data_IF_777503186705
#
_entry.id   IF_777503186705
#
_cell.length_a   1.000
_cell.length_b   1.000
_cell.length_c   1.000
_cell.angle_alpha   90.00
_cell.angle_beta   90.00
_cell.angle_gamma   90.00
#
_symmetry.space_group_name_H-M   'P 1'
#
loop_
_entity.id
_entity.type
_entity.pdbx_description
1 polymer ?
#
# COMPACT_ATOMS: atom_id res chain seq x y z
N UNK A 1 8.70 -20.95 1.70
CA UNK A 1 7.47 -21.21 1.72
C UNK A 1 6.72 -20.94 0.64
N UNK A 2 5.66 -21.55 0.35
CA UNK A 2 4.65 -21.08 -0.63
C UNK A 2 4.12 -20.14 -0.30
N UNK A 3 3.92 -19.07 -0.98
CA UNK A 3 2.74 -17.65 -0.83
C UNK A 3 0.80 -17.96 -1.28
N UNK A 4 0.50 -17.92 -0.39
CA UNK A 4 -1.06 -18.32 -0.87
C UNK A 4 -1.66 -17.34 -1.22
N UNK A 5 -2.01 -17.12 -2.49
CA UNK A 5 -2.29 -15.74 -3.29
C UNK A 5 -4.19 -15.97 -2.72
N UNK A 6 -4.85 -14.81 -2.32
CA UNK A 6 -6.55 -14.74 -2.24
C UNK A 6 -6.64 -13.75 -2.87
N UNK A 7 -8.15 -13.57 -3.94
CA UNK A 7 -8.61 -12.62 -4.52
C UNK A 7 -9.56 -11.67 -3.61
N UNK A 8 -9.11 -10.98 -2.94
CA UNK A 8 -10.39 -9.93 -1.84
C UNK A 8 -11.06 -8.71 -2.44
N UNK A 9 -11.96 -8.44 -1.65
CA UNK A 9 -12.37 -6.90 -1.63
C UNK A 9 -12.20 -5.99 -0.52
N UNK A 10 -11.67 -4.50 -0.87
CA UNK A 10 -11.50 -4.32 0.34
C UNK A 10 -12.92 -3.18 0.57
N UNK A 11 -13.33 -2.69 1.45
CA UNK A 11 -14.82 -1.89 1.88
C UNK A 11 -14.85 -0.73 1.88
N UNK A 12 -13.39 0.08 1.08
CA UNK A 12 -13.14 1.32 0.81
C UNK A 12 -12.32 1.60 -0.36
N UNK A 13 -13.02 3.33 -1.35
CA UNK A 13 -12.53 3.66 -2.38
C UNK A 13 -11.53 4.84 -2.27
N UNK A 14 -11.34 5.50 -1.09
CA UNK A 14 -10.56 6.62 -0.90
C UNK A 14 -9.80 6.46 -0.37
N UNK A 15 -8.58 6.43 -0.30
CA UNK A 15 -7.16 6.76 0.54
C UNK A 15 -7.00 8.34 0.55
N UNK A 16 -6.50 8.51 1.84
CA UNK A 16 -5.66 10.06 1.57
C UNK A 16 -3.84 9.61 2.12
N UNK A 17 -2.88 9.97 1.72
CA UNK A 17 -1.55 9.57 1.60
C UNK A 17 -0.47 10.59 2.21
N UNK A 18 0.22 10.31 3.08
CA UNK A 18 1.93 11.21 2.88
C UNK A 18 2.88 10.53 2.66
N UNK A 19 3.60 11.66 2.27
CA UNK A 19 5.17 11.45 2.28
C UNK A 19 5.96 11.86 2.44
N UNK A 20 6.69 10.71 2.97
CA UNK A 20 8.25 11.91 4.13
C UNK A 20 9.14 11.53 3.67
N UNK A 21 10.48 11.98 4.28
CA UNK A 21 11.82 11.43 4.16
C UNK A 21 11.58 10.07 5.18
N UNK A 22 10.98 10.30 6.42
CA UNK A 22 10.93 9.56 7.85
C UNK A 22 9.66 8.63 8.04
N UNK A 23 9.15 7.61 7.98
CA UNK A 23 8.30 6.42 8.28
C UNK A 23 7.87 7.29 9.15
N UNK A 24 8.36 7.82 10.20
CA UNK A 24 7.54 8.81 11.35
C UNK A 24 7.14 10.00 11.20
N UNK A 25 7.72 10.64 10.24
CA UNK A 25 6.96 11.70 9.44
C UNK A 25 5.90 11.34 8.82
N UNK A 26 5.98 10.66 8.28
CA UNK A 26 4.83 9.99 7.02
C UNK A 26 3.51 9.77 8.06
N UNK A 27 3.67 8.98 8.94
CA UNK A 27 2.68 8.94 9.82
C UNK A 27 2.19 9.78 10.88
N UNK A 28 3.09 10.43 11.57
CA UNK A 28 2.22 12.02 12.53
C UNK A 28 1.34 12.80 11.43
N UNK A 29 2.02 12.81 10.01
CA UNK A 29 1.45 13.22 9.26
C UNK A 29 0.04 13.02 8.65
N UNK A 30 -0.46 11.98 8.75
CA UNK A 30 -1.61 11.02 8.68
C UNK A 30 -2.31 10.83 9.84
N UNK A 31 -1.69 10.30 11.13
CA UNK A 31 -2.57 10.96 12.46
C UNK A 31 -2.93 12.11 13.03
N UNK A 32 -2.21 13.29 12.70
CA UNK A 32 -2.79 14.78 12.55
C UNK A 32 -4.09 14.81 11.86
N UNK A 33 -4.16 14.18 10.53
CA UNK A 33 -4.74 14.34 9.44
C UNK A 33 -6.39 13.70 10.50
N UNK A 34 -6.25 12.24 10.37
CA UNK A 34 -6.79 11.57 11.36
C UNK A 34 -7.71 12.24 12.35
N UNK A 35 -6.80 12.83 13.60
CA UNK A 35 -7.50 13.66 14.46
C UNK A 35 -8.29 14.55 14.19
N UNK A 36 -7.94 15.64 13.26
CA UNK A 36 -8.43 16.52 12.59
C UNK A 36 -9.60 16.76 11.68
N UNK A 37 -9.90 15.70 11.20
CA UNK A 37 -11.41 15.23 10.67
C UNK A 37 -12.20 14.28 11.61
N UNK A 38 -11.94 13.45 12.68
CA UNK A 38 -12.65 12.61 13.36
C UNK A 38 -12.35 11.10 12.97
N UNK A 39 -11.41 10.86 12.02
CA UNK A 39 -11.47 9.27 11.55
C UNK A 39 -10.59 8.32 12.44
N UNK A 40 -11.50 7.63 13.04
CA UNK A 40 -11.35 6.59 13.87
C UNK A 40 -11.14 5.59 13.86
N UNK A 41 -11.63 4.73 12.55
CA UNK A 41 -11.83 3.38 12.09
C UNK A 41 -11.18 3.32 10.70
N UNK A 42 -10.18 4.26 10.55
CA UNK A 42 -9.95 4.21 8.80
C UNK A 42 -8.36 2.98 9.49
N UNK A 43 -8.53 2.10 8.26
CA UNK A 43 -7.31 1.27 8.22
C UNK A 43 -5.83 1.82 7.01
N UNK A 44 -4.74 1.27 8.15
CA UNK A 44 -3.79 2.34 7.58
C UNK A 44 -2.80 1.38 7.01
N UNK A 45 -1.96 2.17 6.10
CA UNK A 45 -0.76 1.27 4.48
C UNK A 45 0.00 1.64 4.63
N UNK A 46 1.30 1.47 4.40
CA UNK A 46 2.66 1.82 4.22
C UNK A 46 3.11 1.40 2.97
N UNK A 47 4.33 2.56 2.34
CA UNK A 47 4.96 1.83 0.94
C UNK A 47 6.31 2.59 1.33
N UNK A 48 7.56 2.12 1.37
CA UNK A 48 8.52 2.39 1.50
C UNK A 48 8.76 2.75 -0.48
N UNK A 49 8.95 3.75 -0.51
CA UNK A 49 9.37 3.96 -2.28
C UNK A 49 11.18 3.94 -2.55
N UNK A 50 11.36 2.63 -2.55
CA UNK A 50 13.06 2.98 -2.80
C UNK A 50 13.30 3.11 -4.82
N UNK A 51 13.99 4.12 -4.83
CA UNK A 51 15.15 4.82 -5.84
C UNK A 51 16.37 4.63 -5.91
N UNK A 52 16.75 3.43 -6.52
CA UNK A 52 18.52 3.15 -6.73
C UNK A 52 19.00 4.24 -7.87
N UNK A 53 19.80 4.85 -7.54
CA UNK A 53 20.66 5.75 -8.79
C UNK A 53 21.84 5.52 -8.47
N UNK A 54 22.71 4.54 -9.37
CA UNK A 54 24.20 4.37 -9.35
C UNK A 54 24.38 3.10 -8.11
N UNK A 55 25.19 4.05 -7.08
CA UNK A 55 25.74 2.98 -5.53
C UNK A 55 24.95 3.83 -4.69
N UNK A 56 23.46 4.43 -4.47
CA UNK A 56 22.90 5.23 -3.62
C UNK A 56 21.16 5.05 -3.44
N UNK A 57 20.77 4.19 -3.00
CA UNK A 57 19.50 4.43 -2.22
C UNK A 57 18.54 5.39 -1.42
N UNK A 58 17.98 5.75 -2.60
CA UNK A 58 16.72 6.89 -1.73
C UNK A 58 15.63 6.21 -1.22
N UNK A 59 14.71 5.91 -0.18
CA UNK A 59 14.01 6.05 0.40
C UNK A 59 12.57 7.15 0.58
N UNK A 60 11.86 6.81 0.08
CA UNK A 60 10.69 7.97 0.55
C UNK A 60 9.89 7.22 1.23
N UNK A 61 9.28 7.52 2.42
CA UNK A 61 8.58 6.59 2.75
C UNK A 61 6.78 7.50 2.87
N UNK A 62 5.89 6.58 2.11
CA UNK A 62 4.48 6.74 2.33
C UNK A 62 3.70 5.93 3.23
N UNK A 63 3.01 6.98 3.50
CA UNK A 63 1.60 6.16 4.63
C UNK A 63 0.33 6.52 4.18
N UNK A 64 -0.36 5.54 4.34
CA UNK A 64 -1.76 5.92 3.54
C UNK A 64 -3.31 5.32 4.59
N UNK A 65 -3.98 6.55 4.49
CA UNK A 65 -5.24 6.04 5.66
C UNK A 65 -6.37 5.72 4.89
N UNK A 66 -7.72 4.75 4.75
CA UNK A 66 -8.49 4.72 4.53
C UNK A 66 -9.92 6.03 5.27
N UNK A 67 -10.44 6.22 4.14
CA UNK A 67 -11.07 7.45 4.65
C UNK A 67 -12.68 7.52 4.03
N UNK A 68 -13.32 8.26 4.57
CA UNK A 68 -15.24 7.90 3.57
C UNK A 68 -14.93 8.36 2.34
N UNK A 69 -15.57 8.20 1.48
CA UNK A 69 -15.33 8.73 0.00
C UNK A 69 -16.13 10.30 -0.04
N UNK A 70 -15.49 10.87 -0.79
CA UNK A 70 -15.01 12.41 -0.97
C UNK A 70 -14.81 13.26 0.27
N UNK A 71 -13.98 12.41 0.90
CA UNK A 71 -12.45 13.14 1.88
C UNK A 71 -11.83 13.93 1.16
N UNK A 72 -11.25 15.26 1.25
CA UNK A 72 -10.10 15.38 0.64
C UNK A 72 -8.67 15.90 1.51
N UNK A 73 -8.12 15.59 1.11
CA UNK A 73 -6.32 15.89 1.77
C UNK A 73 -6.47 16.97 2.05
N UNK A 74 -5.34 17.62 2.87
CA UNK A 74 -4.92 19.09 2.91
C UNK A 74 -3.34 18.84 3.33
N UNK A 75 -2.94 19.98 3.64
CA UNK A 75 -1.29 20.20 3.77
C UNK A 75 -0.55 19.73 3.48
N UNK A 76 -0.47 19.46 2.14
CA UNK A 76 0.21 18.37 1.52
C UNK A 76 0.07 17.12 1.68
N UNK A 77 -1.02 16.51 2.30
CA UNK A 77 -1.75 15.69 1.23
C UNK A 77 -2.15 15.09 0.46
N UNK A 78 -2.14 13.83 -0.30
CA UNK A 78 -2.73 13.48 -1.86
C UNK A 78 -3.99 12.82 -1.61
N UNK A 79 -5.10 13.13 -2.28
CA UNK A 79 -6.27 11.86 -1.81
C UNK A 79 -6.18 11.36 -2.96
N UNK A 80 -6.08 9.78 -2.71
CA UNK A 80 -6.08 8.45 -3.87
C UNK A 80 -7.42 7.69 -3.83
N UNK A 81 -8.17 7.86 -5.10
CA UNK A 81 -9.75 7.62 -5.35
C UNK A 81 -8.90 5.62 -6.01
N UNK A 82 -9.53 4.87 -5.22
CA UNK A 82 -9.13 4.02 -6.43
C UNK A 82 -10.20 3.72 -7.53
N UNK A 83 -9.45 3.07 -8.46
CA UNK A 83 -10.62 2.65 -9.56
C UNK A 83 -11.26 1.76 -9.68
N UNK A 84 -11.10 0.52 -8.78
CA UNK A 84 -11.66 -0.72 -8.11
C UNK A 84 -11.32 -0.96 -6.96
N UNK A 85 -11.94 -1.70 -5.55
CA UNK A 85 -11.56 -2.46 -4.32
C UNK A 85 -11.32 -3.50 -4.85
N UNK A 86 -10.91 -4.58 -5.70
CA UNK A 86 -10.45 -5.24 -6.12
C UNK A 86 -8.99 -5.88 -5.61
N UNK A 87 -8.37 -7.02 -5.10
CA UNK A 87 -7.16 -7.11 -4.75
C UNK A 87 -6.78 -8.31 -4.46
N UNK A 88 -5.03 -8.77 -4.67
CA UNK A 88 -4.33 -9.88 -4.76
C UNK A 88 -4.25 -9.72 -3.35
N UNK A 89 -4.31 -10.77 -2.59
CA UNK A 89 -4.12 -10.40 -0.98
C UNK A 89 -2.86 -11.22 -0.73
N UNK A 90 -1.93 -11.51 -0.22
CA UNK A 90 -0.84 -12.50 0.90
C UNK A 90 -0.60 -11.73 1.88
N UNK A 91 0.51 -12.67 2.44
CA UNK A 91 1.05 -12.36 3.86
C UNK A 91 2.22 -12.80 4.18
N UNK A 92 3.36 -12.11 4.53
CA UNK A 92 4.19 -12.19 4.93
C UNK A 92 5.21 -11.48 5.71
N UNK A 93 6.06 -11.42 5.87
CA UNK A 93 6.90 -11.08 6.82
C UNK A 93 7.71 -9.73 6.46
N UNK A 94 8.42 -9.03 7.40
CA UNK A 94 9.36 -8.08 6.65
C UNK A 94 10.19 -8.05 5.98
N UNK A 95 11.15 -9.77 5.54
CA UNK A 95 11.67 -9.95 4.44
C UNK A 95 11.36 -9.82 3.48
N UNK A 96 10.12 -10.24 2.96
CA UNK A 96 9.03 -10.55 2.11
C UNK A 96 8.87 -9.06 1.42
N UNK A 97 8.54 -8.09 2.73
CA UNK A 97 8.28 -6.98 2.13
C UNK A 97 9.56 -6.23 1.38
N UNK A 98 10.74 -6.28 2.44
CA UNK A 98 11.88 -5.77 1.52
C UNK A 98 12.44 -6.26 0.45
N UNK A 99 12.08 -7.25 0.16
CA UNK A 99 12.62 -8.19 -1.05
C UNK A 99 11.29 -8.06 -2.40
N UNK A 100 9.51 -8.12 -2.04
CA UNK A 100 9.29 -7.33 -2.80
C UNK A 100 9.02 -5.67 -3.46
N UNK A 101 9.75 -4.75 -2.27
CA UNK A 101 9.87 -3.70 -2.73
C UNK A 101 11.45 -2.93 -3.54
N UNK A 102 12.20 -4.22 -3.82
CA UNK A 102 13.05 -4.22 -4.49
C UNK A 102 13.09 -5.21 -6.17
N UNK A 103 11.81 -5.84 -6.10
CA UNK A 103 11.37 -6.18 -7.64
C UNK A 103 12.29 -7.89 -6.99
N UNK A 104 12.60 -8.65 -6.24
CA UNK A 104 12.85 -9.93 -5.86
C UNK A 104 12.15 -10.81 -6.45
N UNK A 105 10.81 -11.09 -6.09
CA UNK A 105 9.77 -11.98 -6.08
C UNK A 105 8.85 -11.39 -6.83
N UNK A 106 8.50 -11.52 -8.23
CA UNK A 106 7.21 -11.54 -8.88
C UNK A 106 6.58 -12.65 -9.86
N UNK A 107 7.69 -13.64 -9.77
CA UNK A 107 7.21 -14.84 -10.91
C UNK A 107 6.21 -15.58 -10.05
N UNK A 108 5.69 -15.46 -8.73
CA UNK A 108 4.49 -16.65 -8.74
C UNK A 108 3.37 -15.62 -8.78
N UNK A 109 3.30 -14.52 -8.34
CA UNK A 109 2.48 -13.29 -8.52
C UNK A 109 1.99 -13.51 -10.14
N UNK A 110 2.67 -13.10 -11.25
CA UNK A 110 2.38 -13.26 -12.57
C UNK A 110 2.11 -13.92 -12.98
N UNK A 111 2.21 -15.63 -12.23
CA UNK A 111 1.75 -16.54 -12.60
C UNK A 111 0.24 -16.67 -12.29
N UNK A 112 0.17 -16.50 -10.90
CA UNK A 112 -1.33 -16.41 -10.53
C UNK A 112 -2.71 -15.42 -10.63
N UNK A 113 -2.05 -13.97 -11.13
CA UNK A 113 -2.90 -13.35 -12.39
C UNK A 113 -2.98 -14.02 -13.46
N UNK A 114 -2.14 -14.61 -14.35
CA UNK A 114 -2.20 -15.54 -15.90
C UNK A 114 -3.36 -16.44 -15.59
N UNK A 115 -3.14 -16.75 -14.41
CA UNK A 115 -3.94 -18.57 -14.40
C UNK A 115 -5.55 -18.01 -14.20
N UNK A 116 -5.57 -16.60 -13.51
CA UNK A 116 -7.31 -16.54 -12.99
C UNK A 116 -7.77 -15.48 -13.81
N UNK A 117 -7.08 -15.42 -15.29
CA UNK A 117 -7.03 -14.00 -15.84
C UNK A 117 -6.99 -12.90 -15.83
N UNK A 118 -6.50 -12.19 -15.03
CA UNK A 118 -5.88 -11.04 -14.24
C UNK A 118 -5.26 -10.22 -14.52
N UNK A 119 -5.06 -8.73 -14.38
CA UNK A 119 -3.85 -8.30 -15.09
C UNK A 119 -3.78 -6.86 -13.86
N UNK A 120 -2.76 -6.97 -13.37
CA UNK A 120 -1.90 -6.20 -11.90
C UNK A 120 -2.20 -4.16 -12.77
N UNK A 121 -3.25 -3.90 -11.50
CA UNK A 121 -3.34 -2.13 -11.87
C UNK A 121 -2.99 -1.70 -11.04
N UNK A 122 -1.67 -1.12 -11.21
CA UNK A 122 -0.75 -0.48 -10.11
C UNK A 122 -0.63 1.03 -11.17
N UNK A 123 -1.72 1.57 -11.49
CA UNK A 123 -1.80 3.19 -11.84
C UNK A 123 -2.21 4.55 -10.90
N UNK A 124 -2.49 3.97 -10.32
CA UNK A 124 -2.47 4.49 -8.64
C UNK A 124 -2.36 4.15 -7.51
N UNK A 125 -1.93 2.97 -7.23
CA UNK A 125 -1.25 2.54 -6.16
C UNK A 125 -0.42 1.29 -6.96
N UNK A 126 0.83 1.17 -6.44
CA UNK A 126 1.62 0.03 -6.66
C UNK A 126 1.13 -1.21 -5.75
N UNK A 127 1.06 -1.29 -4.23
CA UNK A 127 0.70 -2.46 -3.14
C UNK A 127 0.16 -1.17 -2.36
N UNK A 128 -0.57 -2.12 -1.51
CA UNK A 128 -0.82 -1.81 -0.21
C UNK A 128 -0.45 -2.44 0.90
N UNK A 129 0.20 -2.11 1.98
CA UNK A 129 0.60 -2.82 3.43
C UNK A 129 0.31 -2.39 4.47
N UNK A 130 -0.32 -3.50 5.01
CA UNK A 130 -0.80 -3.34 6.35
C UNK A 130 -0.19 -4.49 7.44
N UNK A 131 0.53 -3.24 8.05
CA UNK A 131 1.59 -4.41 9.52
C UNK A 131 0.38 -4.76 10.70
N UNK A 132 0.44 -5.91 10.95
CA UNK A 132 -0.60 -6.94 11.90
C UNK A 132 0.28 -7.63 12.60
N UNK A 133 0.82 -6.67 14.14
CA UNK A 133 2.20 -7.32 14.63
C UNK A 133 2.82 -8.07 13.85
N UNK A 134 3.67 -8.99 13.52
CA UNK A 134 4.65 -9.34 12.74
C UNK A 134 4.65 -9.61 11.44
N UNK A 135 2.94 -9.74 10.91
CA UNK A 135 2.59 -10.12 9.73
C UNK A 135 2.63 -8.37 8.64
N UNK A 136 3.01 -8.45 7.39
CA UNK A 136 2.51 -7.66 6.78
C UNK A 136 1.92 -8.10 5.60
N UNK A 137 0.32 -7.53 5.51
CA UNK A 137 -0.61 -8.13 4.91
C UNK A 137 -0.72 -7.15 3.36
N UNK A 138 0.04 -8.25 2.02
CA UNK A 138 0.01 -7.04 1.11
C UNK A 138 -1.39 -6.93 0.33
N UNK A 139 -2.04 -6.26 -0.15
CA UNK A 139 -2.59 -5.63 -1.25
C UNK A 139 -2.23 -5.09 -2.42
N UNK A 140 -2.56 -5.84 -3.50
CA UNK A 140 -2.06 -5.53 -4.60
C UNK A 140 -3.35 -5.24 -6.05
N UNK A 141 -3.16 -4.42 -6.29
CA UNK A 141 -4.50 -4.11 -6.98
C UNK A 141 -5.00 -5.00 -8.30
N UNK A 142 -5.77 -5.22 -9.02
CA UNK A 142 -6.09 -5.94 -10.27
C UNK A 142 -7.35 -5.09 -11.33
N UNK A 143 -7.27 -5.81 -12.19
CA UNK A 143 -8.54 -5.35 -13.45
C UNK A 143 -8.72 -7.04 -13.60
#
# INVERSE_FOLDING_TARGET
MEKEFKLVTLDFDTLVSAMAETREKADEMIEAFALENDITDGRRFILDFIMIQGKVEYVTYITYLSVPTGTKGSKGLQTVVLKNNKFVHFVGNKEDYHNYLRGHEHLNFDEFLKENGLKADISKIYVLTEVIGDEYNFYIPYN
#
